data_IF_346164704619
#
_entry.id   IF_346164704619
#
_cell.length_a   1.000
_cell.length_b   1.000
_cell.length_c   1.000
_cell.angle_alpha   90.00
_cell.angle_beta   90.00
_cell.angle_gamma   90.00
#
_symmetry.space_group_name_H-M   'P 1'
#
loop_
_entity.id
_entity.type
_entity.pdbx_description
1 polymer ?
#
# COMPACT_ATOMS: atom_id res chain seq x y z
N UNK A 1 20.08 -0.20 -4.06
CA UNK A 1 19.43 0.22 -3.11
C UNK A 1 18.09 0.62 -3.10
N UNK A 2 17.10 0.81 -2.34
CA UNK A 2 16.18 1.23 -2.29
C UNK A 2 15.80 2.10 -1.37
N UNK A 3 15.37 3.69 -2.42
CA UNK A 3 14.81 4.80 -1.37
C UNK A 3 13.34 4.43 -1.01
N UNK A 4 13.70 5.20 0.35
CA UNK A 4 11.78 5.04 0.70
C UNK A 4 11.80 6.60 1.00
N UNK A 5 10.41 7.27 0.35
CA UNK A 5 9.96 8.47 0.46
C UNK A 5 8.51 8.78 0.94
N UNK A 6 8.15 9.63 1.95
CA UNK A 6 6.42 9.78 2.18
C UNK A 6 6.02 10.84 1.02
N UNK A 7 5.08 10.75 0.31
CA UNK A 7 4.43 11.88 -0.21
C UNK A 7 3.02 12.21 0.58
N UNK A 8 2.57 11.12 1.62
CA UNK A 8 1.33 11.24 2.37
C UNK A 8 0.80 12.74 2.19
N UNK A 9 -0.71 12.66 2.83
CA UNK A 9 -1.58 13.95 2.83
C UNK A 9 -2.09 13.88 4.30
N UNK A 10 -2.26 14.65 4.87
CA UNK A 10 -2.93 14.50 6.26
C UNK A 10 -2.03 13.49 6.71
N UNK A 11 -2.91 13.06 7.44
CA UNK A 11 -2.60 11.64 8.28
C UNK A 11 -2.52 10.17 7.82
N UNK A 12 -2.60 10.24 6.50
CA UNK A 12 -2.49 8.93 5.84
C UNK A 12 -1.29 9.19 5.41
N UNK A 13 0.16 8.33 5.49
CA UNK A 13 1.07 7.80 4.73
C UNK A 13 0.64 7.79 3.00
N UNK A 14 1.69 7.99 2.09
CA UNK A 14 1.64 7.25 0.89
C UNK A 14 2.93 7.13 0.19
N UNK A 15 3.56 6.01 0.72
CA UNK A 15 5.41 5.61 0.18
C UNK A 15 5.75 5.25 -1.10
N UNK A 16 6.30 5.85 -1.83
CA UNK A 16 7.23 5.61 -2.80
C UNK A 16 8.53 4.96 -2.64
N UNK A 17 8.67 3.62 -2.79
CA UNK A 17 9.58 3.23 -2.86
C UNK A 17 10.29 3.79 -4.11
N UNK A 18 11.87 3.55 -4.49
CA UNK A 18 12.45 4.30 -5.37
C UNK A 18 13.73 2.71 -5.91
N UNK A 19 13.72 2.44 -7.03
CA UNK A 19 15.12 1.64 -7.27
C UNK A 19 15.78 1.80 -8.80
N UNK A 20 16.50 2.91 -8.98
CA UNK A 20 17.00 3.68 -10.28
C UNK A 20 16.44 4.88 -10.80
N UNK A 21 15.46 4.49 -11.95
CA UNK A 21 14.56 5.20 -12.57
C UNK A 21 12.94 3.98 -12.35
N UNK A 22 13.07 3.44 -11.47
CA UNK A 22 11.44 2.76 -11.34
C UNK A 22 11.01 3.02 -9.86
N UNK A 23 9.95 3.13 -10.03
CA UNK A 23 9.45 3.66 -8.65
C UNK A 23 7.78 3.05 -8.35
N UNK A 24 7.16 2.84 -7.45
CA UNK A 24 6.33 1.76 -6.87
C UNK A 24 5.74 2.99 -5.74
N UNK A 25 4.59 3.51 -5.90
CA UNK A 25 3.68 4.34 -5.23
C UNK A 25 2.81 3.09 -4.31
N UNK A 26 3.08 3.13 -3.10
CA UNK A 26 1.89 2.75 -1.94
C UNK A 26 1.12 3.53 -0.84
N UNK A 27 0.16 3.02 -0.93
CA UNK A 27 -1.57 3.34 -0.92
C UNK A 27 -1.25 4.92 -1.55
N UNK A 28 -2.77 5.35 -2.08
CA UNK A 28 -3.10 6.26 -3.71
C UNK A 28 -3.95 7.15 -3.33
N UNK A 29 -4.26 7.65 -1.50
CA UNK A 29 -4.76 8.73 -1.19
C UNK A 29 -6.25 9.33 -0.97
N UNK A 30 -6.85 10.24 -0.75
CA UNK A 30 -7.97 10.59 -0.70
C UNK A 30 -8.87 11.28 -1.96
N UNK A 31 -10.27 10.61 -2.19
CA UNK A 31 -10.65 11.13 -3.28
C UNK A 31 -10.33 12.81 -3.84
N UNK A 32 -10.32 13.59 -4.59
CA UNK A 32 -10.54 14.43 -4.94
C UNK A 32 -9.63 15.67 -4.67
N UNK A 33 -8.04 15.05 -4.11
CA UNK A 33 -7.09 15.21 -3.49
C UNK A 33 -5.83 15.26 -4.73
N UNK A 34 -6.33 14.64 -6.26
CA UNK A 34 -4.84 14.26 -7.13
C UNK A 34 -4.05 16.20 -7.30
N UNK A 35 -3.85 17.08 -7.13
CA UNK A 35 -3.09 17.92 -7.28
C UNK A 35 -2.58 17.89 -5.86
N UNK A 36 -2.79 17.50 -4.48
CA UNK A 36 -1.79 17.14 -3.57
C UNK A 36 -1.13 16.02 -3.52
N UNK A 37 -1.07 15.00 -4.48
CA UNK A 37 -0.83 14.20 -4.99
C UNK A 37 0.71 14.65 -5.64
N UNK A 38 -0.05 14.78 -6.74
CA UNK A 38 1.15 15.44 -7.65
C UNK A 38 2.27 16.73 -7.24
N UNK A 39 1.59 17.34 -6.46
CA UNK A 39 2.34 18.48 -5.88
C UNK A 39 3.39 17.95 -4.86
N UNK A 40 3.25 16.61 -3.95
CA UNK A 40 3.69 15.94 -3.49
C UNK A 40 5.07 15.21 -3.82
N UNK A 41 4.65 14.47 -4.83
CA UNK A 41 5.49 13.77 -5.51
C UNK A 41 6.94 15.03 -6.27
N UNK A 42 6.07 16.21 -6.97
CA UNK A 42 7.26 16.77 -7.94
C UNK A 42 7.88 17.67 -6.49
N UNK A 43 7.43 18.20 -5.16
CA UNK A 43 8.30 18.42 -3.68
C UNK A 43 9.29 17.74 -3.47
N UNK A 44 9.01 16.15 -3.93
CA UNK A 44 10.00 14.94 -3.42
C UNK A 44 11.24 14.33 -4.50
N UNK A 45 10.72 15.45 -6.00
CA UNK A 45 11.55 15.03 -7.14
C UNK A 45 11.10 13.60 -7.78
N UNK A 46 9.92 13.31 -7.72
CA UNK A 46 9.13 12.26 -8.17
C UNK A 46 8.46 12.45 -9.58
N UNK A 47 8.81 12.45 -10.65
CA UNK A 47 8.42 12.05 -11.96
C UNK A 47 7.11 11.40 -12.27
N UNK A 48 6.01 11.63 -12.48
CA UNK A 48 5.06 10.59 -12.60
C UNK A 48 5.03 9.63 -13.63
N UNK A 49 6.18 9.57 -14.94
CA UNK A 49 6.26 8.41 -15.97
C UNK A 49 6.95 7.50 -15.08
N UNK A 50 7.78 7.86 -14.35
CA UNK A 50 8.53 6.89 -13.38
C UNK A 50 7.83 5.82 -12.29
N UNK A 51 6.67 5.87 -11.88
CA UNK A 51 6.06 4.98 -11.12
C UNK A 51 5.42 4.64 -12.24
N UNK A 52 6.14 3.28 -11.96
CA UNK A 52 5.49 2.09 -12.70
C UNK A 52 4.30 1.22 -12.15
N UNK A 53 3.69 1.06 -11.08
CA UNK A 53 2.65 1.33 -10.65
C UNK A 53 2.40 2.08 -9.29
N UNK A 54 1.20 1.92 -8.81
CA UNK A 54 0.70 2.69 -7.70
C UNK A 54 -0.09 1.05 -7.30
N UNK A 55 -0.12 0.87 -5.78
CA UNK A 55 -0.54 -0.40 -5.56
C UNK A 55 -1.64 0.31 -3.60
N UNK A 56 -3.07 0.17 -3.80
CA UNK A 56 -3.35 0.35 -2.54
C UNK A 56 -3.49 -1.24 -1.73
N UNK A 57 -2.83 -1.04 -0.43
CA UNK A 57 -2.76 -1.48 0.55
C UNK A 57 -4.49 -2.11 1.34
N UNK A 58 -5.24 -1.38 0.62
CA UNK A 58 -6.79 -2.03 0.62
C UNK A 58 -7.62 -0.66 0.16
N UNK A 59 -9.08 -1.39 0.28
CA UNK A 59 -10.03 -0.46 -0.64
C UNK A 59 -10.54 0.56 0.44
N UNK A 60 -10.20 1.12 0.93
CA UNK A 60 -10.79 2.37 1.40
C UNK A 60 -10.36 3.48 0.63
N UNK A 61 -11.26 4.96 1.62
CA UNK A 61 -11.21 6.13 0.67
C UNK A 61 -9.69 6.92 0.59
N UNK A 62 -9.18 6.44 1.75
CA UNK A 62 -7.75 7.39 1.97
C UNK A 62 -6.60 6.33 1.43
N UNK A 63 -7.12 5.08 0.90
CA UNK A 63 -5.63 4.26 0.50
C UNK A 63 -5.51 3.93 -1.35
N UNK A 64 -7.21 4.28 -1.60
CA UNK A 64 -7.39 3.90 -2.61
C UNK A 64 -8.67 5.34 -3.91
N UNK A 65 -8.70 6.32 -3.48
CA UNK A 65 -9.29 7.55 -3.72
C UNK A 65 -8.74 8.01 -4.83
N UNK A 66 -7.64 7.95 -5.27
CA UNK A 66 -7.24 8.35 -6.31
C UNK A 66 -6.76 7.54 -7.31
N UNK A 67 -6.90 5.81 -6.92
CA UNK A 67 -6.48 4.85 -7.76
C UNK A 67 -7.11 5.42 -9.48
N UNK A 68 -8.48 5.45 -10.06
CA UNK A 68 -8.56 5.94 -11.03
C UNK A 68 -7.95 7.19 -11.62
N UNK A 69 -7.82 8.08 -11.18
CA UNK A 69 -7.39 9.06 -11.27
C UNK A 69 -5.83 9.20 -11.62
N UNK A 70 -4.86 8.27 -10.95
CA UNK A 70 -3.45 7.84 -11.43
C UNK A 70 -3.19 7.02 -12.25
N UNK A 71 -4.09 6.04 -12.79
CA UNK A 71 -4.60 5.48 -14.08
C UNK A 71 -4.58 6.58 -15.11
N UNK A 72 -5.24 7.64 -14.98
CA UNK A 72 -5.37 8.30 -16.39
C UNK A 72 -4.31 9.22 -16.38
N UNK A 73 -3.53 9.31 -15.07
CA UNK A 73 -2.28 9.87 -14.95
C UNK A 73 -1.02 8.98 -16.23
N UNK A 74 -1.39 7.99 -16.07
CA UNK A 74 -0.38 6.98 -16.70
C UNK A 74 -0.18 6.06 -15.76
N UNK A 75 -0.21 6.00 -14.65
CA UNK A 75 0.09 4.96 -13.03
C UNK A 75 -0.81 3.72 -13.36
N UNK A 76 -0.22 2.49 -13.73
CA UNK A 76 -1.17 1.67 -13.52
C UNK A 76 -1.37 0.94 -12.25
N UNK A 77 -2.52 0.57 -11.97
CA UNK A 77 -2.97 0.43 -10.78
C UNK A 77 -2.45 -1.23 -10.68
N UNK A 78 -1.83 -1.51 -9.68
CA UNK A 78 -1.08 -3.15 -9.05
C UNK A 78 -2.40 -3.65 -8.02
N UNK A 79 -2.97 -4.79 -8.58
CA UNK A 79 -3.87 -4.72 -7.56
C UNK A 79 -3.53 -6.83 -7.41
N UNK A 80 -3.98 -7.11 -6.32
CA UNK A 80 -3.70 -8.73 -6.20
C UNK A 80 -5.46 -9.25 -5.78
N UNK A 81 -5.34 -10.48 -6.63
CA UNK A 81 -6.68 -10.75 -6.66
C UNK A 81 -7.92 -11.20 -5.66
N UNK A 82 -7.43 -11.27 -4.55
CA UNK A 82 -8.09 -10.87 -3.25
C UNK A 82 -8.71 -9.68 -3.22
N UNK A 83 -8.34 -8.74 -3.77
CA UNK A 83 -8.99 -7.44 -3.80
C UNK A 83 -9.60 -7.12 -4.66
N UNK A 84 -9.95 -7.95 -6.07
CA UNK A 84 -10.89 -7.08 -6.77
C UNK A 84 -12.05 -6.98 -6.23
N UNK A 85 -12.57 -7.87 -5.55
CA UNK A 85 -14.11 -7.50 -5.10
C UNK A 85 -14.20 -6.70 -4.36
N UNK A 86 -13.08 -5.77 -3.85
CA UNK A 86 -12.96 -4.77 -3.34
C UNK A 86 -13.25 -3.74 -3.57
N UNK A 87 -12.91 -3.18 -5.03
CA UNK A 87 -13.24 -2.18 -5.92
C UNK A 87 -14.14 -1.51 -5.91
N UNK A 88 -15.50 -1.93 -6.29
CA UNK A 88 -16.69 -1.79 -6.75
C UNK A 88 -17.39 -0.87 -4.77
N UNK A 89 -16.99 -1.78 -4.26
CA UNK A 89 -17.14 -1.38 -2.64
C UNK A 89 -17.17 -0.35 -2.20
N UNK A 90 -15.39 0.62 -3.09
CA UNK A 90 -15.25 1.82 -2.15
C UNK A 90 -16.39 2.56 -2.70
N UNK A 91 -16.77 2.75 -3.45
CA UNK A 91 -17.51 3.86 -3.82
C UNK A 91 -19.18 4.03 -2.76
N UNK A 92 -19.51 2.81 -2.29
CA UNK A 92 -20.55 2.94 -1.06
C UNK A 92 -19.72 3.50 -0.23
N UNK A 93 -18.68 3.82 0.24
CA UNK A 93 -18.44 4.91 1.45
C UNK A 93 -18.33 6.66 1.27
N UNK A 94 -18.22 6.02 -0.29
CA UNK A 94 -17.73 8.07 -0.77
C UNK A 94 -19.56 9.06 -0.57
N UNK A 95 -19.57 10.05 -0.89
CA UNK A 95 -20.30 11.12 -0.67
C UNK A 95 -19.90 12.01 -2.07
N UNK A 96 -21.05 12.66 -2.59
CA UNK A 96 -20.70 13.34 -4.08
C UNK A 96 -19.88 14.49 -3.24
N UNK A 97 -19.74 15.56 -2.52
CA UNK A 97 -18.87 16.36 -2.31
C UNK A 97 -17.07 15.81 -1.87
N UNK A 98 -16.38 14.62 -1.99
CA UNK A 98 -15.81 13.73 -2.16
C UNK A 98 -14.86 14.06 -3.50
N UNK A 99 -15.77 14.26 -4.63
CA UNK A 99 -15.04 13.92 -6.31
C UNK A 99 -14.59 12.54 -6.13
N UNK A 100 -14.95 11.43 -5.98
CA UNK A 100 -14.74 10.44 -6.11
C UNK A 100 -14.61 10.13 -7.44
N UNK A 101 -14.11 9.25 -7.91
CA UNK A 101 -13.85 8.78 -9.67
C UNK A 101 -13.93 7.16 -9.86
N UNK A 102 -15.00 6.41 -9.90
CA UNK A 102 -14.73 4.99 -10.07
C UNK A 102 -13.93 4.17 -10.66
N UNK A 103 -12.99 3.37 -10.13
CA UNK A 103 -12.60 2.43 -10.39
C UNK A 103 -12.78 1.69 -11.06
N UNK A 104 -12.13 1.96 -12.56
CA UNK A 104 -12.34 0.67 -13.19
C UNK A 104 -11.45 -0.21 -14.19
N UNK A 105 -11.89 -1.39 -14.64
CA UNK A 105 -10.61 -2.39 -15.24
C UNK A 105 -9.80 -1.98 -15.65
N UNK A 106 -10.41 -0.82 -16.21
CA UNK A 106 -8.98 -0.20 -17.63
C UNK A 106 -8.05 0.07 -16.98
N UNK A 107 -6.84 -0.18 -16.96
CA UNK A 107 -5.31 0.31 -16.28
C UNK A 107 -4.72 -0.33 -15.11
N UNK A 108 -5.96 -1.78 -14.92
CA UNK A 108 -5.40 -2.66 -13.58
C UNK A 108 -4.45 -3.56 -13.93
N UNK A 109 -3.39 -4.11 -13.42
CA UNK A 109 -2.57 -5.14 -13.48
C UNK A 109 -2.81 -6.11 -12.29
N UNK A 110 -3.69 -6.94 -12.31
CA UNK A 110 -4.21 -7.96 -11.78
C UNK A 110 -3.25 -9.31 -11.43
N UNK A 111 -2.71 -9.99 -10.42
CA UNK A 111 -1.87 -10.87 -9.97
C UNK A 111 -2.45 -11.71 -8.66
N UNK A 112 -2.11 -12.58 -8.88
CA UNK A 112 -2.08 -13.31 -7.65
C UNK A 112 -0.33 -12.84 -6.74
N UNK A 113 -0.87 -13.68 -5.39
CA UNK A 113 0.24 -12.98 -4.39
C UNK A 113 1.80 -14.10 -5.04
N UNK A 114 1.66 -15.95 -5.37
CA UNK A 114 2.60 -15.60 -5.98
C UNK A 114 3.26 -15.19 -7.04
N UNK A 115 2.99 -14.35 -8.20
CA UNK A 115 3.41 -13.75 -9.07
C UNK A 115 4.00 -12.39 -8.49
N UNK A 116 3.90 -12.23 -7.31
CA UNK A 116 4.07 -10.46 -6.87
C UNK A 116 5.78 -10.34 -6.78
N UNK A 117 6.58 -11.53 -6.63
CA UNK A 117 7.67 -11.17 -6.50
C UNK A 117 8.22 -10.71 -8.04
N UNK A 118 8.07 -11.71 -8.98
CA UNK A 118 8.73 -11.57 -10.42
C UNK A 118 7.89 -10.09 -10.85
N UNK A 119 7.11 -9.72 -10.73
CA UNK A 119 6.20 -8.66 -10.96
C UNK A 119 7.25 -7.10 -10.07
N UNK A 120 7.40 -7.49 -8.91
CA UNK A 120 8.58 -6.14 -8.44
C UNK A 120 9.89 -6.00 -9.52
N UNK A 121 10.37 -7.71 -8.89
CA UNK A 121 11.65 -7.91 -9.77
C UNK A 121 11.51 -7.34 -11.42
N UNK A 122 11.03 -7.25 -11.89
CA UNK A 122 10.82 -6.69 -12.98
C UNK A 122 11.16 -4.61 -12.96
N UNK A 123 10.54 -4.44 -11.88
CA UNK A 123 10.93 -2.64 -11.64
C UNK A 123 12.07 -2.74 -10.76
N UNK A 124 12.82 -3.55 -10.45
CA UNK A 124 14.06 -3.51 -9.47
C UNK A 124 13.44 -3.77 -7.97
N UNK A 125 12.07 -3.87 -7.71
CA UNK A 125 11.80 -4.24 -6.15
C UNK A 125 12.23 -5.38 -5.56
N UNK A 126 13.23 -5.66 -4.58
CA UNK A 126 13.12 -7.15 -4.46
C UNK A 126 12.46 -7.56 -3.20
N UNK A 127 10.88 -8.20 -3.25
CA UNK A 127 9.83 -8.38 -2.81
C UNK A 127 9.11 -8.88 -2.69
N UNK A 128 8.06 -9.03 -2.10
CA UNK A 128 6.58 -9.52 -2.21
C UNK A 128 5.60 -8.83 -1.81
N UNK A 129 4.06 -9.10 -2.45
CA UNK A 129 3.15 -8.46 -2.23
C UNK A 129 1.97 -9.76 -1.31
N UNK A 130 1.49 -9.72 0.26
CA UNK A 130 0.77 -10.56 0.19
C UNK A 130 -0.23 -10.51 0.96
N UNK A 131 -1.66 -11.08 1.32
CA UNK A 131 -2.44 -11.15 1.38
C UNK A 131 -2.38 -10.85 3.55
N UNK A 132 -3.09 -9.84 4.09
CA UNK A 132 -2.50 -9.37 5.41
C UNK A 132 -4.02 -9.12 5.49
N UNK A 133 -4.98 -10.14 5.58
CA UNK A 133 -6.21 -9.62 6.70
C UNK A 133 -5.75 -9.22 7.84
N UNK A 134 -6.97 -8.22 8.52
CA UNK A 134 -6.96 -7.83 9.74
C UNK A 134 -7.85 -6.84 9.91
N UNK A 135 -7.70 -5.49 9.09
CA UNK A 135 -8.34 -4.57 9.37
C UNK A 135 -9.75 -4.94 8.31
N UNK A 136 -9.47 -4.91 7.21
CA UNK A 136 -10.20 -5.69 6.52
C UNK A 136 -9.82 -7.32 5.61
N UNK A 137 -10.94 -7.90 5.31
CA UNK A 137 -10.25 -9.45 4.28
C UNK A 137 -9.56 -9.35 3.58
N UNK A 138 -9.39 -7.82 2.62
CA UNK A 138 -9.10 -7.45 1.42
C UNK A 138 -7.25 -6.70 2.00
N UNK A 139 -6.96 -6.42 2.78
CA UNK A 139 -5.47 -5.79 3.32
C UNK A 139 -4.55 -7.16 2.49
N UNK A 140 -3.21 -5.99 2.05
CA UNK A 140 -2.10 -6.66 1.67
C UNK A 140 -1.19 -5.73 1.77
N UNK A 141 -0.01 -5.99 2.16
CA UNK A 141 1.05 -6.28 2.67
C UNK A 141 1.84 -5.95 1.70
N UNK A 142 3.16 -5.10 1.47
CA UNK A 142 4.02 -5.06 0.44
C UNK A 142 5.51 -5.26 1.31
N UNK A 143 6.35 -6.62 1.60
CA UNK A 143 7.36 -6.97 2.15
C UNK A 143 8.43 -7.10 1.40
N UNK A 144 9.67 -5.95 1.82
CA UNK A 144 10.74 -6.00 1.17
C UNK A 144 11.50 -7.60 1.93
N UNK A 145 12.74 -7.86 0.79
CA UNK A 145 13.91 -8.57 1.08
C UNK A 145 14.84 -8.19 2.55
N UNK A 146 14.76 -6.46 2.46
CA UNK A 146 15.48 -6.14 3.89
C UNK A 146 14.86 -6.28 5.17
N UNK A 147 13.11 -6.88 5.27
CA UNK A 147 12.45 -6.64 6.64
C UNK A 147 11.73 -5.43 6.59
N UNK A 148 11.49 -4.47 5.31
CA UNK A 148 10.87 -3.52 5.52
C UNK A 148 9.34 -3.76 4.99
N UNK A 149 8.37 -3.43 5.64
CA UNK A 149 6.70 -3.75 5.20
C UNK A 149 5.93 -2.95 5.72
N UNK A 150 5.35 -2.50 4.21
CA UNK A 150 4.16 -2.00 4.19
C UNK A 150 2.92 -2.23 4.43
N UNK A 151 2.56 -1.64 5.31
CA UNK A 151 1.18 -2.74 6.26
C UNK A 151 0.03 -2.26 6.05
N UNK A 152 -0.36 -0.81 5.56
CA UNK A 152 -1.55 -0.02 5.38
C UNK A 152 -2.13 -0.16 7.28
N UNK A 153 -3.21 -0.02 6.67
CA UNK A 153 -4.17 0.01 8.26
C UNK A 153 -3.74 -1.14 9.40
N UNK A 154 -3.27 -2.06 8.75
CA UNK A 154 -2.92 -3.76 9.63
C UNK A 154 -2.84 -2.87 11.25
N UNK A 155 -3.63 -3.17 12.32
CA UNK A 155 -3.98 -2.86 13.77
C UNK A 155 -2.70 -3.48 14.37
N UNK A 156 -1.58 -2.43 15.12
CA UNK A 156 -0.74 -2.84 16.05
C UNK A 156 -1.33 -3.88 17.17
N UNK A 157 -0.54 -4.77 17.53
CA UNK A 157 -0.86 -5.87 17.63
C UNK A 157 -1.54 -5.42 19.22
N UNK A 158 -0.97 -4.33 19.96
CA UNK A 158 -1.20 -3.42 20.75
C UNK A 158 -2.68 -3.04 21.20
N UNK A 159 -3.34 -2.72 19.71
CA UNK A 159 -4.95 -2.47 20.03
C UNK A 159 -5.17 -3.52 19.27
N UNK A 160 -5.18 -4.64 19.09
CA UNK A 160 -5.51 -5.71 18.05
C UNK A 160 -5.74 -7.40 19.45
N UNK A 161 -5.85 -6.89 20.59
CA UNK A 161 -6.12 -7.88 21.56
C UNK A 161 -7.76 -8.66 21.02
N UNK A 162 -8.80 -7.89 20.53
CA UNK A 162 -9.46 -8.61 20.02
C UNK A 162 -9.67 -9.05 18.50
N UNK A 163 -9.06 -8.88 17.70
CA UNK A 163 -9.02 -8.79 16.48
C UNK A 163 -7.60 -10.11 15.94
N UNK A 164 -8.47 -12.00 16.51
CA UNK A 164 -7.52 -12.48 16.20
C UNK A 164 -6.99 -12.82 14.66
N UNK A 165 -7.39 -12.35 13.96
CA UNK A 165 -7.14 -12.64 12.30
C UNK A 165 -5.76 -11.26 12.18
N UNK A 166 -5.47 -9.90 12.61
CA UNK A 166 -4.39 -9.57 12.86
C UNK A 166 -3.50 -9.75 13.42
N UNK A 167 -3.56 -10.37 14.93
CA UNK A 167 -2.56 -11.19 15.65
C UNK A 167 -1.31 -12.56 14.58
N UNK A 168 -3.00 -13.29 14.08
CA UNK A 168 -1.93 -13.85 13.11
C UNK A 168 -1.59 -13.31 11.77
N UNK A 169 -2.03 -12.83 11.22
CA UNK A 169 -1.26 -12.08 10.50
C UNK A 169 0.20 -11.40 10.41
N UNK A 170 0.15 -11.05 11.97
CA UNK A 170 1.67 -10.45 12.54
C UNK A 170 2.27 -11.40 12.66
N UNK A 171 1.90 -12.90 13.50
CA UNK A 171 2.64 -13.85 13.35
C UNK A 171 3.78 -14.24 12.39
N UNK A 172 2.34 -14.22 11.03
CA UNK A 172 3.15 -14.57 9.63
C UNK A 172 4.25 -13.54 9.32
N UNK A 173 3.97 -12.09 9.35
CA UNK A 173 4.81 -11.67 9.06
C UNK A 173 6.15 -11.28 9.54
N UNK A 174 6.31 -11.83 11.29
CA UNK A 174 7.38 -12.62 11.59
C UNK A 174 8.12 -13.67 11.27
N UNK A 175 7.60 -14.42 11.03
CA UNK A 175 7.73 -15.12 10.46
C UNK A 175 8.85 -15.09 8.57
N UNK A 176 8.17 -14.19 8.36
CA UNK A 176 8.87 -13.98 7.38
C UNK A 176 9.85 -12.82 7.03
N UNK A 177 10.47 -12.61 8.45
CA UNK A 177 11.47 -12.01 8.93
C UNK A 177 11.07 -9.72 8.54
N UNK A 178 9.89 -9.88 9.28
CA UNK A 178 9.66 -8.39 8.77
C UNK A 178 10.44 -7.48 10.42
N UNK A 179 11.31 -6.44 9.99
CA UNK A 179 11.89 -5.69 11.07
C UNK A 179 11.18 -4.79 11.09
N UNK A 180 10.96 -3.80 10.06
CA UNK A 180 10.48 -2.47 10.20
C UNK A 180 9.35 -2.03 9.65
N UNK A 181 8.58 -1.77 10.08
CA UNK A 181 7.15 -1.11 9.93
C UNK A 181 6.87 0.39 9.15
N UNK A 182 5.90 0.29 7.93
CA UNK A 182 5.76 1.64 7.55
C UNK A 182 3.91 1.24 7.41
N UNK A 183 3.82 2.20 8.08
CA UNK A 183 2.12 1.92 8.19
C UNK A 183 1.67 2.62 7.62
N UNK A 184 0.20 2.91 6.69
CA UNK A 184 -0.52 4.26 6.56
C UNK A 184 -0.77 5.28 7.62
N UNK A 185 -1.05 5.01 8.63
CA UNK A 185 -1.43 5.98 9.79
C UNK A 185 0.09 6.14 10.94
N UNK A 186 0.70 6.80 11.43
CA UNK A 186 1.38 6.95 12.90
C UNK A 186 2.47 6.75 12.04
N UNK A 187 4.09 7.00 13.12
CA UNK A 187 5.06 7.04 12.34
C UNK A 187 5.18 5.42 12.29
N UNK A 188 6.36 5.47 11.52
CA UNK A 188 7.04 4.21 10.79
C UNK A 188 7.79 3.36 12.50
N UNK A 189 7.78 2.07 12.52
CA UNK A 189 8.22 1.12 14.39
C UNK A 189 8.75 0.29 13.54
N UNK A 190 9.74 0.10 14.51
CA UNK A 190 10.94 -1.44 14.31
C UNK A 190 9.72 -2.61 15.50
N UNK A 191 9.69 -3.57 14.65
CA UNK A 191 9.01 -4.88 15.06
C UNK A 191 10.03 -5.33 15.97
N UNK A 192 10.12 -5.34 17.41
CA UNK A 192 10.99 -5.81 18.40
C UNK A 192 10.91 -7.72 18.07
N UNK A 193 11.59 -8.25 18.65
CA UNK A 193 11.95 -9.99 18.28
C UNK A 193 10.97 -9.94 19.61
N UNK A 194 10.44 -10.71 19.71
CA UNK A 194 9.48 -10.89 21.19
C UNK A 194 10.67 -11.08 22.36
N UNK A 195 10.67 -10.25 22.70
CA UNK A 195 11.66 -10.15 24.44
C UNK A 195 11.59 -11.55 24.83
N UNK A 196 12.79 -12.33 24.90
CA UNK A 196 12.39 -13.73 25.67
C UNK A 196 12.19 -13.68 26.87
N UNK A 197 10.41 -14.02 26.91
CA UNK A 197 10.07 -14.05 27.75
C UNK A 197 10.91 -14.56 29.43
N UNK A 198 11.22 -13.47 30.31
CA UNK A 198 11.95 -13.92 31.30
C UNK A 198 11.09 -14.78 32.32
#
# INVERSE_FOLDING_TARGET
MVTIVDVGYRSTHYWVLSVGTSRLLVDIGWPGTLGAMKGNLRRMGIPLPELRYALATHYHLDHAGLAEEMKREGVPLLVLDVQVPAIPRLKAWTKPRDNYVEITDQGNVVISADQSREVLDRIGIHGEILPTPGHTEHCVSLLLDDGSAFTGDLPPESYAASNPVALQTWRRLRERGVRRVYPAHGPPWTLQDPVRAQ
#
